data_IF_624927175470
#
_entry.id   IF_624927175470
#
_cell.length_a   1.000
_cell.length_b   1.000
_cell.length_c   1.000
_cell.angle_alpha   90.00
_cell.angle_beta   90.00
_cell.angle_gamma   90.00
#
_symmetry.space_group_name_H-M   'P 1'
#
loop_
_entity.id
_entity.type
_entity.pdbx_description
1 polymer ?
#
# COMPACT_ATOMS: atom_id res chain seq x y z
N UNK A 1 -22.03 7.70 4.88
CA UNK A 1 -20.64 7.03 4.72
C UNK A 1 -20.01 7.41 5.68
N UNK A 2 -18.75 6.82 6.45
CA UNK A 2 -17.87 7.33 7.78
C UNK A 2 -16.94 7.53 6.86
N UNK A 3 -16.34 8.66 6.87
CA UNK A 3 -14.82 8.42 6.41
C UNK A 3 -13.96 7.71 7.31
N UNK A 4 -13.88 7.51 8.23
CA UNK A 4 -12.99 6.80 8.95
C UNK A 4 -13.12 5.35 8.82
N UNK A 5 -14.23 4.62 8.35
CA UNK A 5 -14.73 3.43 8.27
C UNK A 5 -14.00 3.16 6.67
N UNK A 6 -13.64 3.79 6.14
CA UNK A 6 -12.91 3.98 4.56
C UNK A 6 -11.69 3.95 4.50
N UNK A 7 -11.03 4.46 5.68
CA UNK A 7 -9.21 4.22 5.93
C UNK A 7 -9.11 3.17 5.76
N UNK A 8 -7.63 3.23 5.18
CA UNK A 8 -6.94 1.46 4.80
C UNK A 8 -6.31 1.25 5.40
N UNK A 9 -6.65 -0.06 5.74
CA UNK A 9 -5.58 -0.95 6.93
C UNK A 9 -3.91 -0.81 6.56
N UNK A 10 -3.72 -0.49 7.59
CA UNK A 10 -1.82 -0.47 7.47
C UNK A 10 -1.63 -1.76 7.10
N UNK A 11 -0.60 -1.98 6.51
CA UNK A 11 0.15 -3.24 5.86
C UNK A 11 0.95 -3.63 6.91
N UNK A 12 0.60 -4.68 7.10
CA UNK A 12 1.82 -5.51 8.15
C UNK A 12 3.17 -5.54 7.24
N UNK A 13 4.15 -5.64 8.61
CA UNK A 13 5.53 -6.23 8.12
C UNK A 13 5.83 -7.05 7.17
N UNK A 14 5.08 -8.27 7.43
CA UNK A 14 5.06 -9.73 6.82
C UNK A 14 3.36 -9.27 5.66
N UNK A 15 2.95 -8.95 5.77
CA UNK A 15 1.71 -9.34 5.58
C UNK A 15 1.90 -9.44 4.04
N UNK A 16 0.99 -10.35 3.37
CA UNK A 16 0.83 -10.28 1.87
C UNK A 16 -0.16 -9.30 1.46
N UNK A 17 0.56 -7.90 0.43
CA UNK A 17 0.17 -7.38 -0.27
C UNK A 17 -1.46 -7.65 -0.56
N UNK A 18 -1.46 -8.38 -1.89
CA UNK A 18 -2.80 -9.27 -2.35
C UNK A 18 -3.75 -9.15 -1.54
N UNK A 19 -3.82 -10.31 -0.31
CA UNK A 19 -4.31 -10.43 0.63
C UNK A 19 -4.87 -9.26 1.78
N UNK A 20 -3.95 -8.01 1.84
CA UNK A 20 -4.35 -6.60 2.59
C UNK A 20 -5.38 -6.26 1.36
N UNK A 21 -4.81 -6.03 0.13
CA UNK A 21 -6.03 -5.52 -1.23
C UNK A 21 -6.99 -6.35 -0.65
N UNK A 22 -7.59 -7.41 -0.99
CA UNK A 22 -8.17 -7.98 -1.18
C UNK A 22 -9.64 -7.64 0.14
N UNK A 23 -8.69 -7.86 1.66
CA UNK A 23 -9.34 -7.19 2.40
C UNK A 23 -9.88 -5.87 2.57
N UNK A 24 -9.31 -5.01 2.33
CA UNK A 24 -9.73 -3.25 1.87
C UNK A 24 -10.37 -3.55 0.87
N UNK A 25 -10.87 -4.60 0.16
CA UNK A 25 -11.81 -4.06 -1.29
C UNK A 25 -13.11 -4.84 -0.69
N UNK A 26 -12.82 -5.90 0.03
CA UNK A 26 -14.55 -6.23 0.75
C UNK A 26 -15.01 -5.44 1.75
N UNK A 27 -14.03 -4.69 2.58
CA UNK A 27 -14.64 -3.65 3.38
C UNK A 27 -15.27 -2.73 2.56
N UNK A 28 -14.36 -1.79 1.77
CA UNK A 28 -14.84 -0.88 0.39
C UNK A 28 -16.47 -1.17 0.52
N UNK A 29 -16.32 -2.63 -0.01
CA UNK A 29 -17.69 -3.04 -1.01
C UNK A 29 -18.95 -2.98 0.02
N UNK A 30 -18.59 -3.19 1.24
CA UNK A 30 -19.53 -2.79 2.70
C UNK A 30 -19.95 -2.14 3.12
N UNK A 31 -19.06 -1.19 3.21
CA UNK A 31 -19.28 0.36 3.29
C UNK A 31 -20.01 1.36 3.00
N UNK A 32 -19.80 0.58 1.50
CA UNK A 32 -20.53 1.74 0.20
C UNK A 32 -21.44 1.15 -0.51
N UNK A 33 -21.89 -0.27 -0.35
CA UNK A 33 -22.52 -1.02 -1.00
C UNK A 33 -22.37 -0.98 -2.88
N UNK A 34 -21.52 -0.38 -2.89
CA UNK A 34 -21.16 -0.23 -4.41
C UNK A 34 -20.30 -0.68 -5.10
N UNK A 35 -19.96 -1.53 -5.81
CA UNK A 35 -18.25 -1.53 -6.22
C UNK A 35 -18.07 -0.83 -6.43
N UNK A 36 -16.31 -0.82 -5.95
CA UNK A 36 -15.57 0.29 -6.54
C UNK A 36 -15.14 0.52 -8.17
N UNK A 37 -14.76 -0.49 -8.61
CA UNK A 37 -15.02 -0.02 -10.11
C UNK A 37 -15.63 0.27 -10.97
N UNK A 38 -17.18 0.57 -10.83
CA UNK A 38 -18.18 1.12 -11.15
C UNK A 38 -18.07 3.10 -10.98
N UNK A 39 -17.34 3.05 -10.69
CA UNK A 39 -17.62 4.57 -9.78
C UNK A 39 -16.08 4.91 -9.76
N UNK A 40 -16.12 6.00 -10.43
CA UNK A 40 -14.72 6.18 -10.61
C UNK A 40 -13.96 7.51 -9.84
N UNK A 41 -15.16 7.70 -8.70
CA UNK A 41 -14.64 8.80 -7.03
C UNK A 41 -14.37 7.48 -6.46
N UNK A 42 -15.08 6.60 -5.98
CA UNK A 42 -15.13 5.50 -5.10
C UNK A 42 -13.77 4.85 -5.22
N UNK A 43 -13.24 4.42 -7.09
CA UNK A 43 -12.21 3.99 -7.30
C UNK A 43 -11.22 5.23 -7.23
N UNK A 44 -11.15 5.94 -7.28
CA UNK A 44 -10.07 7.26 -7.07
C UNK A 44 -9.90 6.86 -5.31
N UNK A 45 -10.96 6.93 -4.53
CA UNK A 45 -10.79 7.58 -3.29
C UNK A 45 -9.99 5.99 -2.57
N UNK A 46 -10.50 4.90 -2.81
CA UNK A 46 -10.02 3.86 -2.33
C UNK A 46 -8.74 3.69 -2.99
N UNK A 47 -8.09 3.85 -3.95
CA UNK A 47 -6.76 4.27 -4.21
C UNK A 47 -5.75 5.26 -3.55
N UNK A 48 -6.43 6.25 -3.40
CA UNK A 48 -6.23 7.18 -1.94
C UNK A 48 -5.53 6.30 -1.11
N UNK A 49 -6.79 5.43 -0.19
CA UNK A 49 -6.61 5.01 1.36
C UNK A 49 -5.82 3.85 1.05
N UNK A 50 -5.62 2.68 -0.40
CA UNK A 50 -4.48 2.77 0.03
C UNK A 50 -3.21 2.67 0.37
N UNK A 51 -2.70 4.11 -0.63
CA UNK A 51 -1.60 4.74 -0.62
C UNK A 51 -1.46 5.02 0.51
N UNK A 52 -2.44 5.93 1.41
CA UNK A 52 -1.98 6.21 2.88
C UNK A 52 -1.89 5.44 3.97
N UNK A 53 -2.42 3.98 4.01
CA UNK A 53 -2.23 3.01 4.48
C UNK A 53 -0.76 2.52 4.24
N UNK A 54 -0.04 3.16 3.07
CA UNK A 54 1.29 2.41 3.04
C UNK A 54 2.27 2.84 4.16
N UNK A 55 3.62 2.29 4.41
CA UNK A 55 4.54 2.84 5.13
C UNK A 55 4.88 4.34 4.54
N UNK A 56 5.34 5.43 5.06
CA UNK A 56 5.82 6.54 4.87
C UNK A 56 7.08 6.67 3.80
N UNK A 57 7.81 5.75 3.66
CA UNK A 57 8.93 5.74 2.64
C UNK A 57 8.15 4.99 1.26
N UNK A 58 7.23 4.30 1.72
CA UNK A 58 6.61 3.46 0.12
C UNK A 58 5.94 4.40 -0.06
N UNK A 59 5.30 4.96 0.76
CA UNK A 59 4.13 5.94 -0.43
C UNK A 59 4.83 6.81 -0.79
N UNK A 60 5.75 7.49 -0.10
CA UNK A 60 6.77 8.96 -0.62
C UNK A 60 7.00 8.17 -2.26
N UNK A 61 7.47 6.94 -2.30
CA UNK A 61 7.77 6.70 -3.72
C UNK A 61 6.45 6.33 -4.76
N UNK A 62 5.36 6.10 -3.81
CA UNK A 62 4.23 6.10 -4.74
C UNK A 62 3.63 7.58 -5.37
N UNK A 63 3.66 8.46 -4.69
CA UNK A 63 3.17 9.52 -5.06
C UNK A 63 4.25 10.42 -5.77
N UNK A 64 5.36 9.89 -5.80
CA UNK A 64 6.02 10.01 -7.20
C UNK A 64 5.62 9.76 -8.64
N UNK A 65 4.48 9.15 -8.93
CA UNK A 65 3.98 8.37 -9.67
C UNK A 65 2.64 8.99 -10.38
N UNK A 66 2.76 10.32 -11.08
CA UNK A 66 1.70 11.28 -11.56
C UNK A 66 0.12 10.43 -11.81
N UNK A 67 0.65 9.66 -12.14
CA UNK A 67 -0.59 8.83 -12.81
C UNK A 67 -1.23 7.76 -11.99
N UNK A 68 -0.51 7.62 -10.63
CA UNK A 68 -0.50 6.07 -10.22
C UNK A 68 -2.48 5.83 -9.41
N UNK A 69 -2.77 6.70 -9.23
CA UNK A 69 -4.35 6.83 -8.84
C UNK A 69 -5.19 7.28 -9.89
N UNK A 70 -5.16 7.86 -10.90
CA UNK A 70 -5.88 8.42 -12.04
C UNK A 70 -6.25 7.24 -13.41
N UNK A 71 -4.54 7.21 -13.59
CA UNK A 71 -5.05 6.42 -14.97
C UNK A 71 -4.03 4.86 -15.24
N UNK A 72 -3.71 4.20 -14.43
CA UNK A 72 -3.73 2.86 -14.14
C UNK A 72 -4.70 1.92 -13.86
N UNK A 73 -5.23 0.74 -14.33
CA UNK A 73 -5.91 -0.38 -14.18
C UNK A 73 -5.52 -0.86 -12.56
N UNK A 74 -6.63 -1.45 -11.98
CA UNK A 74 -6.23 -2.28 -10.66
C UNK A 74 -5.42 -2.93 -10.61
N UNK A 75 -4.99 -3.85 -12.27
CA UNK A 75 -3.63 -5.08 -11.67
C UNK A 75 -2.25 -4.39 -11.94
N UNK A 76 -2.08 -2.99 -12.99
CA UNK A 76 -1.30 -2.56 -12.99
C UNK A 76 -0.71 -1.46 -11.44
N UNK A 77 -1.89 -1.15 -10.66
CA UNK A 77 -1.82 -0.73 -9.50
C UNK A 77 -1.44 -1.45 -8.55
N UNK A 78 -2.10 -3.00 -8.62
CA UNK A 78 -1.85 -3.54 -7.68
C UNK A 78 0.24 -4.54 -7.97
N UNK A 79 0.43 -4.65 -8.83
CA UNK A 79 1.77 -4.55 -9.38
C UNK A 79 2.65 -3.97 -9.06
N UNK A 80 2.24 -2.69 -9.30
CA UNK A 80 3.16 -1.58 -8.90
C UNK A 80 3.52 -1.26 -7.53
N UNK A 81 2.71 -1.12 -6.65
CA UNK A 81 2.49 -1.14 -5.13
C UNK A 81 2.98 -2.24 -4.57
N UNK A 82 2.79 -3.61 -5.45
CA UNK A 82 3.54 -4.70 -4.93
C UNK A 82 5.25 -4.79 -5.27
N UNK A 83 5.56 -4.08 -6.25
CA UNK A 83 7.17 -3.87 -6.89
C UNK A 83 7.48 -2.88 -5.33
N UNK A 84 6.98 -1.74 -5.12
CA UNK A 84 7.54 -0.39 -4.27
C UNK A 84 7.69 -1.45 -3.15
N UNK A 85 6.48 -1.53 -2.62
CA UNK A 85 6.29 -2.46 -1.40
C UNK A 85 7.57 -3.67 -1.11
N UNK A 86 7.86 -4.69 -1.80
CA UNK A 86 9.01 -5.55 -1.74
C UNK A 86 10.11 -4.51 -1.91
N UNK A 87 10.51 -3.49 -2.80
CA UNK A 87 12.12 -3.53 -2.22
C UNK A 87 11.96 -2.28 -1.37
N UNK A 88 11.22 -2.09 -0.60
CA UNK A 88 11.44 -1.44 0.39
C UNK A 88 11.65 -2.49 1.78
N UNK A 89 10.53 -3.47 1.99
CA UNK A 89 11.37 -4.73 2.68
C UNK A 89 12.56 -4.89 2.48
N UNK A 90 13.42 -5.66 1.51
CA UNK A 90 14.78 -5.70 0.98
C UNK A 90 15.48 -4.64 1.14
N UNK A 91 15.29 -3.10 1.05
CA UNK A 91 16.12 -2.13 1.70
C UNK A 91 16.64 -2.53 3.26
N UNK A 92 15.40 -2.39 4.09
CA UNK A 92 14.67 -2.42 5.38
C UNK A 92 15.49 -3.66 5.82
N UNK A 93 15.47 -4.67 5.05
CA UNK A 93 16.45 -6.59 5.54
C UNK A 93 17.66 -5.92 5.82
N UNK A 94 18.33 -5.44 4.62
CA UNK A 94 20.00 -5.01 3.78
C UNK A 94 20.27 -4.04 5.11
N UNK A 95 19.91 -3.26 5.59
CA UNK A 95 20.04 -1.94 6.38
C UNK A 95 19.85 -2.59 8.00
N UNK A 96 18.79 -3.43 8.11
CA UNK A 96 19.12 -4.47 9.63
C UNK A 96 20.59 -5.36 9.71
N UNK A 97 20.82 -6.16 8.45
CA UNK A 97 22.11 -6.80 8.15
C UNK A 97 23.47 -5.97 8.71
N UNK A 98 22.97 -5.05 7.83
CA UNK A 98 24.59 -3.75 8.03
C UNK A 98 24.74 -3.25 9.31
N UNK A 99 23.94 -3.20 9.81
CA UNK A 99 23.71 -2.48 11.38
C UNK A 99 24.35 -3.27 12.57
N UNK A 100 23.70 -4.95 12.35
CA UNK A 100 24.36 -5.73 13.00
C UNK A 100 25.51 -6.45 13.13
N UNK A 101 26.14 -6.41 11.80
CA UNK A 101 27.63 -6.44 11.44
C UNK A 101 28.38 -5.31 12.01
N UNK A 102 27.83 -4.04 11.76
CA UNK A 102 28.28 -2.80 12.38
C UNK A 102 28.56 -2.90 14.23
N UNK A 103 27.21 -3.47 15.00
CA UNK A 103 27.24 -3.56 15.92
C UNK A 103 28.54 -4.67 16.69
N UNK A 104 28.85 -5.73 15.87
CA UNK A 104 29.43 -6.69 15.91
C UNK A 104 30.72 -6.59 15.78
N UNK A 105 31.24 -5.50 15.07
CA UNK A 105 32.76 -5.20 14.67
C UNK A 105 32.99 -4.22 15.76
N UNK A 106 32.13 -3.40 16.70
CA UNK A 106 32.49 -2.50 17.72
C UNK A 106 32.65 -2.96 19.12
N UNK A 107 31.86 -4.15 19.12
CA UNK A 107 31.88 -4.58 20.32
C UNK A 107 33.48 -5.96 20.64
#
# INVERSE_FOLDING_TARGET
MDPQALRGDPLGDSENLAVNLEKQLKKWRLETEQDIETNQLLTTMFRNSIIEAMPSQVRSRLEEVVDLTSLMSHQELRDHVGHVVERFRKDKEKLSEQLEELQRKLA
#
